data_IF_781692773293
#
_entry.id   IF_781692773293
#
_cell.length_a   1.000
_cell.length_b   1.000
_cell.length_c   1.000
_cell.angle_alpha   90.00
_cell.angle_beta   90.00
_cell.angle_gamma   90.00
#
_symmetry.space_group_name_H-M   'P 1'
#
loop_
_entity.id
_entity.type
_entity.pdbx_description
1 polymer ?
#
# COMPACT_ATOMS: atom_id res chain seq x y z
N UNK A 1 -4.99 3.94 30.97
CA UNK A 1 -6.27 4.31 30.73
C UNK A 1 -6.46 4.25 28.98
N UNK A 2 -5.76 4.83 28.59
CA UNK A 2 -5.75 5.07 26.63
C UNK A 2 -6.03 3.61 26.49
N UNK A 3 -5.67 2.05 26.50
CA UNK A 3 -5.26 1.18 25.98
C UNK A 3 -6.76 0.91 26.87
N UNK A 4 -7.45 0.85 27.70
CA UNK A 4 -8.74 0.53 28.12
C UNK A 4 -9.80 0.98 27.08
N UNK A 5 -9.78 2.32 27.02
CA UNK A 5 -10.56 3.01 26.18
C UNK A 5 -10.63 2.48 24.47
N UNK A 6 -9.54 2.37 24.61
CA UNK A 6 -9.14 1.63 22.57
C UNK A 6 -9.97 0.46 22.19
N UNK A 7 -10.25 -0.42 23.51
CA UNK A 7 -11.24 -1.66 22.78
C UNK A 7 -12.36 -1.55 22.51
N UNK A 8 -13.41 -0.99 23.16
CA UNK A 8 -14.75 -0.51 22.88
C UNK A 8 -14.72 0.11 20.96
N UNK A 9 -13.86 1.61 21.02
CA UNK A 9 -13.77 1.57 19.79
C UNK A 9 -13.11 1.12 18.89
N UNK A 10 -12.58 0.01 19.42
CA UNK A 10 -11.62 -0.68 17.80
C UNK A 10 -12.63 -1.53 17.38
N UNK A 11 -13.87 -2.00 18.46
CA UNK A 11 -14.77 -3.03 17.93
C UNK A 11 -15.47 -2.53 16.85
N UNK A 12 -16.01 -0.70 17.28
CA UNK A 12 -16.70 -0.19 16.47
C UNK A 12 -15.80 -0.03 15.00
N UNK A 13 -14.44 0.39 15.12
CA UNK A 13 -13.30 0.40 14.12
C UNK A 13 -13.92 -0.75 12.91
N UNK A 14 -13.30 -1.75 13.50
CA UNK A 14 -13.50 -3.15 12.91
C UNK A 14 -14.90 -3.80 12.45
N UNK A 15 -15.56 -3.19 12.73
CA UNK A 15 -16.75 -3.54 12.28
C UNK A 15 -17.28 -2.57 11.18
N UNK A 16 -16.92 -1.16 11.21
CA UNK A 16 -16.99 -0.47 9.99
C UNK A 16 -16.79 -0.79 8.97
N UNK A 17 -14.87 -0.81 9.28
CA UNK A 17 -13.38 -1.40 8.31
C UNK A 17 -14.06 -3.07 7.55
N UNK A 18 -14.14 -3.96 8.14
CA UNK A 18 -14.90 -4.92 7.73
C UNK A 18 -16.00 -5.36 7.10
N UNK A 19 -16.85 -4.51 7.02
CA UNK A 19 -18.05 -3.64 6.53
C UNK A 19 -17.64 -2.91 4.77
N UNK A 20 -17.06 -1.89 5.15
CA UNK A 20 -16.54 -1.43 3.96
C UNK A 20 -15.63 -3.15 3.10
N UNK A 21 -15.02 -3.62 3.77
CA UNK A 21 -14.50 -4.63 2.72
C UNK A 21 -15.65 -5.57 1.83
N UNK A 22 -16.31 -5.73 2.83
CA UNK A 22 -17.60 -6.61 2.17
C UNK A 22 -18.33 -6.57 1.21
N UNK A 23 -18.42 -4.98 1.27
CA UNK A 23 -19.74 -4.30 0.31
C UNK A 23 -18.84 -4.03 -0.79
N UNK A 24 -17.36 -3.78 -0.80
CA UNK A 24 -16.68 -3.29 -1.76
C UNK A 24 -16.01 -4.78 -2.41
N UNK A 25 -16.13 -5.69 -2.22
CA UNK A 25 -15.92 -7.05 -2.68
C UNK A 25 -16.65 -6.82 -4.00
N UNK A 26 -17.81 -7.04 -4.12
CA UNK A 26 -18.92 -7.35 -5.03
C UNK A 26 -19.23 -5.67 -6.01
N UNK A 27 -18.65 -4.85 -5.39
CA UNK A 27 -18.11 -3.61 -6.51
C UNK A 27 -17.49 -4.05 -7.15
N UNK A 28 -16.19 -4.20 -6.56
CA UNK A 28 -15.17 -4.59 -7.23
C UNK A 28 -15.09 -5.36 -8.39
N UNK A 29 -15.84 -6.82 -8.21
CA UNK A 29 -16.24 -7.68 -9.23
C UNK A 29 -17.31 -7.10 -10.20
N UNK A 30 -18.02 -6.60 -10.05
CA UNK A 30 -18.98 -5.73 -11.39
C UNK A 30 -18.05 -5.00 -11.83
N UNK A 31 -17.20 -3.91 -11.12
CA UNK A 31 -16.49 -2.77 -11.68
C UNK A 31 -15.44 -3.47 -13.03
N UNK A 32 -15.24 -4.57 -12.46
CA UNK A 32 -13.86 -5.25 -13.54
C UNK A 32 -14.54 -5.70 -14.36
N UNK A 33 -15.35 -6.66 -14.22
CA UNK A 33 -16.07 -7.79 -15.00
C UNK A 33 -17.16 -7.14 -16.23
N UNK A 34 -18.15 -5.96 -15.86
CA UNK A 34 -18.47 -5.13 -16.68
C UNK A 34 -18.16 -4.28 -17.03
N UNK A 35 -17.81 -3.05 -16.72
CA UNK A 35 -16.76 -1.44 -16.82
C UNK A 35 -15.01 -1.42 -17.04
N UNK A 36 -14.80 -3.18 -16.94
CA UNK A 36 -13.41 -2.65 -16.83
C UNK A 36 -12.55 -2.51 -16.05
N UNK A 37 -11.09 -2.22 -16.61
CA UNK A 37 -10.08 -1.85 -15.43
C UNK A 37 -10.09 -0.54 -14.67
N UNK A 38 -10.66 0.47 -15.54
CA UNK A 38 -10.63 1.64 -14.96
C UNK A 38 -11.52 1.94 -13.71
N UNK A 39 -12.61 1.34 -13.93
CA UNK A 39 -13.54 1.21 -13.00
C UNK A 39 -13.74 0.67 -11.82
N UNK A 40 -12.87 -0.89 -11.84
CA UNK A 40 -12.28 -1.32 -11.09
C UNK A 40 -11.39 -0.57 -10.14
N UNK A 41 -10.34 0.32 -10.89
CA UNK A 41 -9.24 1.03 -10.02
C UNK A 41 -9.88 2.37 -9.51
N UNK A 42 -11.01 2.86 -10.00
CA UNK A 42 -11.55 3.74 -9.03
C UNK A 42 -12.26 2.91 -7.90
N UNK A 43 -12.80 2.01 -8.22
CA UNK A 43 -13.64 1.67 -6.89
C UNK A 43 -12.46 0.86 -5.57
N UNK A 44 -10.85 0.62 -6.27
CA UNK A 44 -10.20 0.49 -5.12
C UNK A 44 -9.83 1.80 -4.62
N UNK A 45 -9.64 3.04 -5.10
CA UNK A 45 -9.64 4.17 -4.52
C UNK A 45 -10.49 4.56 -3.81
N UNK A 46 -11.93 4.34 -4.08
CA UNK A 46 -12.91 4.69 -3.13
C UNK A 46 -12.85 3.52 -1.54
N UNK A 47 -12.89 2.74 -2.26
CA UNK A 47 -12.33 1.74 -0.96
C UNK A 47 -11.42 1.93 -0.35
N UNK A 48 -10.47 2.58 -0.41
CA UNK A 48 -9.13 3.13 0.33
C UNK A 48 -9.93 4.47 1.08
N UNK A 49 -10.29 5.12 0.21
CA UNK A 49 -10.71 6.18 1.05
C UNK A 49 -11.54 5.75 2.43
N UNK A 50 -12.71 4.94 2.40
CA UNK A 50 -13.94 4.86 3.00
C UNK A 50 -12.93 3.65 4.29
N UNK A 51 -11.91 3.37 3.87
CA UNK A 51 -11.23 2.74 4.72
C UNK A 51 -10.39 3.40 5.71
N UNK A 52 -10.02 4.70 5.45
CA UNK A 52 -9.13 5.97 6.05
C UNK A 52 -10.04 6.88 6.78
N UNK A 53 -11.14 6.87 6.46
CA UNK A 53 -11.96 7.32 7.65
C UNK A 53 -12.63 6.40 8.66
N UNK A 54 -13.14 5.10 8.33
CA UNK A 54 -12.69 3.99 9.60
C UNK A 54 -11.70 4.50 10.16
N UNK A 55 -10.43 4.91 9.93
CA UNK A 55 -9.28 4.86 10.94
C UNK A 55 -9.65 6.65 11.72
N UNK A 56 -10.20 7.74 11.27
CA UNK A 56 -10.49 8.40 11.74
C UNK A 56 -11.72 8.00 13.37
N UNK A 57 -12.18 7.06 13.57
CA UNK A 57 -12.86 6.37 14.12
C UNK A 57 -11.68 6.48 15.88
N UNK A 58 -10.54 5.74 15.56
CA UNK A 58 -9.88 5.68 16.03
C UNK A 58 -9.48 6.82 16.23
N UNK A 59 -9.15 8.10 15.91
CA UNK A 59 -8.44 9.23 16.19
C UNK A 59 -7.45 9.44 15.19
N UNK A 60 -7.41 8.84 14.12
CA UNK A 60 -6.01 8.31 13.04
C UNK A 60 -6.37 10.18 12.15
N UNK A 61 -4.88 10.68 12.03
CA UNK A 61 -5.08 11.86 11.05
C UNK A 61 -3.84 11.47 10.32
N UNK A 62 -3.91 11.76 8.99
CA UNK A 62 -3.05 11.59 7.97
C UNK A 62 -2.20 13.49 7.58
N UNK A 63 -1.06 13.20 7.52
CA UNK A 63 -0.22 14.34 6.92
C UNK A 63 0.79 13.46 5.91
N UNK A 64 0.76 14.17 4.53
CA UNK A 64 1.34 13.79 3.11
C UNK A 64 2.24 15.02 2.74
N UNK A 65 3.42 15.35 2.75
CA UNK A 65 4.35 16.10 2.59
C UNK A 65 5.27 15.71 1.02
N UNK A 66 5.32 17.42 0.69
CA UNK A 66 6.08 17.31 -0.98
C UNK A 66 5.55 16.30 -1.70
N UNK A 67 4.21 16.06 -1.78
CA UNK A 67 3.58 15.28 -2.80
C UNK A 67 3.55 15.76 -3.95
N UNK A 68 3.48 17.15 -4.13
CA UNK A 68 3.55 18.26 -5.45
C UNK A 68 4.84 18.00 -5.98
N UNK A 69 6.33 17.63 -5.22
CA UNK A 69 7.34 17.09 -6.43
C UNK A 69 7.69 15.56 -6.90
N UNK A 70 6.51 14.78 -6.54
CA UNK A 70 6.52 13.42 -7.39
C UNK A 70 6.35 13.82 -8.98
N UNK A 71 7.17 13.23 -9.79
CA UNK A 71 7.71 13.96 -11.61
C UNK A 71 6.02 12.96 -12.25
N UNK A 72 5.42 13.64 -13.18
CA UNK A 72 4.28 12.78 -13.49
C UNK A 72 4.51 13.01 -15.10
N UNK A 73 3.84 11.72 -15.78
CA UNK A 73 3.79 11.33 -16.86
C UNK A 73 5.28 10.42 -17.50
N UNK A 74 5.97 9.83 -15.96
CA UNK A 74 6.79 9.23 -16.06
C UNK A 74 6.44 7.77 -15.14
N UNK A 75 7.23 6.70 -15.93
CA UNK A 75 7.03 5.38 -14.55
C UNK A 75 7.62 6.15 -13.25
N UNK A 76 7.16 5.15 -12.31
CA UNK A 76 7.57 5.60 -10.74
C UNK A 76 7.64 4.40 -9.82
N UNK A 77 9.00 4.49 -9.18
CA UNK A 77 9.19 3.05 -8.18
C UNK A 77 9.01 3.97 -7.33
N UNK A 78 8.15 4.21 -5.79
CA UNK A 78 8.23 4.31 -4.98
C UNK A 78 8.89 2.91 -3.58
N UNK A 79 9.59 3.88 -3.29
CA UNK A 79 10.55 3.21 -2.36
C UNK A 79 10.46 3.68 -0.93
N UNK A 80 9.66 2.70 0.40
CA UNK A 80 9.40 2.99 1.53
C UNK A 80 9.89 2.23 2.41
N UNK A 81 9.83 3.08 4.06
CA UNK A 81 9.54 1.61 5.08
C UNK A 81 8.06 1.08 5.55
N UNK A 82 8.37 0.57 6.09
CA UNK A 82 6.95 -0.35 6.23
C UNK A 82 6.54 -0.46 7.83
N UNK A 83 5.75 -0.13 8.27
CA UNK A 83 5.02 0.53 9.73
C UNK A 83 4.18 -0.72 10.22
N UNK A 84 2.89 -0.77 9.01
CA UNK A 84 1.85 -1.38 9.46
C UNK A 84 0.53 -1.31 7.98
N UNK A 85 -0.44 -2.05 8.08
CA UNK A 85 -1.25 -2.04 6.87
C UNK A 85 -1.93 -0.98 6.46
N UNK A 86 -2.03 0.13 7.30
CA UNK A 86 -2.61 1.25 7.03
C UNK A 86 -1.40 2.40 6.22
N UNK A 87 -0.13 1.55 5.99
CA UNK A 87 0.39 2.51 5.08
C UNK A 87 0.23 2.05 3.16
N UNK A 88 -0.03 0.78 3.06
CA UNK A 88 -0.69 0.17 2.03
C UNK A 88 -2.45 1.38 1.72
N UNK A 89 -3.27 1.26 2.45
CA UNK A 89 -4.06 2.45 2.33
C UNK A 89 -4.10 3.42 2.65
N UNK A 90 -3.35 4.26 2.88
CA UNK A 90 -2.89 6.17 2.83
C UNK A 90 -2.22 5.79 1.03
N UNK A 91 -0.83 4.91 1.09
CA UNK A 91 -0.63 5.10 -0.31
C UNK A 91 -1.45 5.22 -1.73
N UNK A 92 -2.51 4.00 -1.36
CA UNK A 92 -3.41 3.73 -2.25
C UNK A 92 -3.91 5.19 -2.72
N UNK A 93 -4.90 5.69 -1.65
CA UNK A 93 -5.31 6.58 -1.55
C UNK A 93 -4.89 7.88 -2.00
N UNK A 94 -3.68 8.62 -1.36
CA UNK A 94 -3.10 9.80 -1.54
C UNK A 94 -1.83 9.85 -2.78
N UNK A 95 -1.70 8.61 -3.55
CA UNK A 95 -1.28 8.52 -4.58
C UNK A 95 -1.53 8.20 -5.66
N UNK A 96 -3.24 8.17 -5.83
CA UNK A 96 -4.04 7.20 -6.55
C UNK A 96 -4.02 8.09 -8.07
N UNK A 97 -3.20 8.89 -8.32
CA UNK A 97 -3.01 9.82 -9.75
C UNK A 97 -2.10 8.74 -10.07
N UNK A 98 -1.33 7.87 -9.11
CA UNK A 98 0.53 7.36 -10.30
C UNK A 98 0.02 5.83 -9.99
N UNK A 99 -1.28 5.51 -9.98
CA UNK A 99 -2.17 4.10 -10.34
C UNK A 99 -0.49 3.11 -9.43
N UNK A 100 -0.42 3.35 -7.92
CA UNK A 100 0.26 2.16 -7.40
C UNK A 100 -0.11 0.94 -7.45
N UNK A 101 1.13 -0.31 -7.53
CA UNK A 101 1.01 -1.41 -7.61
C UNK A 101 2.05 -1.80 -6.42
N UNK A 102 1.61 -2.59 -5.64
CA UNK A 102 2.48 -3.55 -4.63
C UNK A 102 2.88 -4.83 -5.05
N UNK A 103 4.14 -4.53 -4.65
CA UNK A 103 4.64 -6.19 -4.66
C UNK A 103 4.71 -6.79 -2.53
N UNK A 104 3.64 -7.49 -2.99
CA UNK A 104 2.78 -7.65 -1.80
C UNK A 104 2.83 -9.24 -1.63
N UNK A 105 3.07 -10.08 -0.28
CA UNK A 105 3.04 -11.13 -0.09
C UNK A 105 1.92 -12.27 -0.93
N UNK A 106 2.10 -13.55 -0.54
CA UNK A 106 1.44 -14.15 -1.70
C UNK A 106 0.32 -14.44 -0.85
N UNK A 107 0.35 -15.02 0.01
CA UNK A 107 -0.84 -15.20 1.04
C UNK A 107 -1.88 -14.19 1.39
N UNK A 108 -1.52 -12.82 1.13
CA UNK A 108 -2.49 -12.32 0.67
C UNK A 108 -3.45 -11.99 -0.18
N UNK A 109 -2.99 -12.71 -1.03
CA UNK A 109 -3.91 -13.18 -2.75
C UNK A 109 -5.19 -14.00 -1.77
N UNK A 110 -5.53 -14.11 -1.09
CA UNK A 110 -6.93 -15.28 -0.70
C UNK A 110 -7.18 -14.72 0.56
N UNK A 111 -8.51 -15.03 0.93
CA UNK A 111 -8.86 -14.71 2.72
C UNK A 111 -9.53 -13.49 2.74
N UNK A 112 -9.04 -12.51 2.06
CA UNK A 112 -9.40 -11.14 2.69
C UNK A 112 -10.26 -9.97 1.53
N UNK A 113 -11.37 -10.26 1.47
CA UNK A 113 -12.79 -9.28 0.87
C UNK A 113 -12.05 -8.32 0.70
N UNK A 114 -12.49 -7.86 -0.79
CA UNK A 114 -12.25 -6.75 -1.82
C UNK A 114 -10.60 -6.90 -1.91
N UNK A 115 -9.83 -6.90 -0.34
CA UNK A 115 -8.28 -6.53 -0.66
C UNK A 115 -7.48 -7.80 -1.60
N UNK A 116 -7.67 -9.15 -1.38
CA UNK A 116 -7.23 -10.65 -2.10
C UNK A 116 -7.70 -10.66 -3.58
N UNK A 117 -8.72 -9.61 -3.95
CA UNK A 117 -9.49 -9.76 -5.19
C UNK A 117 -8.35 -8.53 -5.85
N UNK A 118 -8.28 -7.42 -5.02
CA UNK A 118 -7.60 -6.48 -5.92
C UNK A 118 -6.60 -6.80 -5.82
N UNK A 119 -5.30 -7.09 -5.22
CA UNK A 119 -3.99 -8.07 -5.13
C UNK A 119 -4.04 -8.87 -6.53
N UNK A 120 -4.85 -10.02 -7.06
CA UNK A 120 -4.67 -10.69 -8.03
C UNK A 120 -5.04 -10.13 -9.07
N UNK A 121 -6.47 -8.88 -9.30
CA UNK A 121 -6.64 -8.68 -10.78
C UNK A 121 -6.46 -6.95 -10.68
N UNK A 122 -5.84 -6.06 -9.64
CA UNK A 122 -5.50 -4.60 -9.80
C UNK A 122 -4.31 -4.76 -10.84
N UNK A 123 -3.46 -5.57 -10.78
CA UNK A 123 -2.07 -5.56 -11.41
C UNK A 123 -1.08 -4.69 -10.07
N UNK A 124 -0.99 -5.24 -9.42
CA UNK A 124 -0.08 -5.97 -8.13
C UNK A 124 0.04 -7.43 -8.32
N UNK A 125 1.44 -7.27 -7.57
CA UNK A 125 1.98 -8.81 -7.92
C UNK A 125 2.01 -9.52 -6.72
N UNK A 126 2.34 -10.73 -6.39
CA UNK A 126 2.18 -11.59 -5.82
C UNK A 126 3.71 -12.62 -5.31
N UNK A 127 4.48 -12.23 -4.59
CA UNK A 127 5.68 -13.25 -4.34
C UNK A 127 5.66 -13.79 -3.21
N UNK A 128 6.23 -14.97 -3.41
CA UNK A 128 6.56 -16.05 -1.88
C UNK A 128 8.06 -15.12 -2.16
N UNK A 129 8.52 -14.21 -0.78
CA UNK A 129 9.40 -14.20 -0.38
C UNK A 129 10.87 -15.02 0.05
N UNK A 130 10.63 -15.96 0.00
CA UNK A 130 11.52 -17.35 0.26
C UNK A 130 12.01 -18.27 -0.82
N UNK A 131 11.26 -17.76 -1.78
CA UNK A 131 11.51 -18.26 -3.14
C UNK A 131 11.76 -17.43 -4.25
N UNK A 132 13.09 -16.94 -4.36
CA UNK A 132 13.95 -16.48 -5.30
C UNK A 132 13.32 -16.35 -6.65
N UNK A 133 13.27 -17.83 -7.40
CA UNK A 133 13.20 -18.37 -8.41
C UNK A 133 11.46 -17.91 -8.63
N UNK A 134 10.83 -17.73 -7.98
CA UNK A 134 9.71 -17.18 -8.19
C UNK A 134 9.22 -15.91 -8.23
N UNK A 135 10.26 -15.26 -7.25
CA UNK A 135 9.68 -13.67 -6.92
C UNK A 135 10.59 -12.82 -8.12
N UNK A 136 11.75 -13.38 -8.66
CA UNK A 136 12.60 -12.28 -9.43
C UNK A 136 11.96 -12.32 -10.81
N UNK A 137 10.86 -13.44 -11.98
CA UNK A 137 10.19 -13.18 -13.28
C UNK A 137 9.53 -12.26 -12.34
N UNK A 138 8.22 -12.38 -11.43
CA UNK A 138 7.49 -12.07 -10.88
C UNK A 138 7.43 -10.14 -11.45
N UNK A 139 8.41 -9.71 -10.41
CA UNK A 139 8.89 -8.64 -9.82
C UNK A 139 9.53 -7.99 -11.50
N UNK A 140 10.25 -8.85 -12.29
CA UNK A 140 11.03 -8.54 -13.56
C UNK A 140 9.17 -7.93 -14.48
N UNK A 141 8.29 -8.78 -14.37
CA UNK A 141 7.05 -8.29 -14.78
C UNK A 141 6.36 -7.34 -14.68
N UNK A 142 6.53 -7.09 -13.00
CA UNK A 142 5.40 -5.68 -12.84
C UNK A 142 6.62 -4.72 -13.04
N UNK A 143 8.06 -4.35 -13.62
CA UNK A 143 8.56 -3.53 -13.70
C UNK A 143 8.42 -2.73 -15.22
N UNK A 144 8.56 -4.06 -16.43
CA UNK A 144 8.13 -3.71 -17.50
C UNK A 144 6.65 -3.49 -17.76
N UNK A 145 5.73 -4.31 -16.94
CA UNK A 145 4.16 -3.44 -16.76
C UNK A 145 4.09 -1.71 -16.44
N UNK A 146 5.25 -1.80 -15.38
CA UNK A 146 5.16 -0.20 -14.95
C UNK A 146 5.56 1.03 -15.78
N UNK A 147 6.77 0.56 -16.73
CA UNK A 147 7.41 0.79 -17.88
C UNK A 147 6.57 1.43 -18.96
N UNK A 148 5.79 -0.04 -19.84
CA UNK A 148 5.04 -0.03 -20.78
C UNK A 148 3.59 1.06 -20.46
N UNK A 149 3.16 1.44 -19.54
CA UNK A 149 2.09 1.57 -19.04
C UNK A 149 2.04 3.44 -18.53
N UNK A 150 3.29 3.63 -17.69
CA UNK A 150 3.65 4.97 -17.53
C UNK A 150 2.51 4.82 -15.71
N UNK A 151 2.88 3.63 -15.02
CA UNK A 151 2.61 3.73 -13.57
C UNK A 151 3.49 3.30 -12.71
N UNK A 152 3.28 3.30 -11.32
CA UNK A 152 4.09 2.71 -10.66
C UNK A 152 4.56 1.63 -9.81
N UNK A 153 5.47 1.27 -9.32
CA UNK A 153 5.12 -0.06 -8.40
C UNK A 153 5.51 0.92 -7.22
N UNK A 154 5.03 0.04 -5.99
CA UNK A 154 5.78 0.52 -4.53
C UNK A 154 6.00 -0.66 -4.10
N UNK A 155 7.26 -0.50 -3.53
CA UNK A 155 8.12 -1.63 -2.73
C UNK A 155 8.42 -1.31 -1.04
N UNK A 156 8.51 -2.18 -0.16
CA UNK A 156 8.89 -2.15 1.28
C UNK A 156 9.82 -2.83 1.23
N UNK A 157 11.53 -2.57 1.55
CA UNK A 157 12.22 -3.09 1.22
C UNK A 157 12.56 -3.86 2.49
N UNK A 158 12.72 -3.41 3.39
CA UNK A 158 12.26 -4.28 4.40
C UNK A 158 11.54 -5.37 4.38
N UNK A 159 11.35 -5.66 3.59
CA UNK A 159 10.36 -7.04 3.51
C UNK A 159 9.11 -7.37 4.44
N UNK A 160 9.02 -6.56 5.49
CA UNK A 160 8.30 -7.16 6.80
C UNK A 160 7.94 -5.86 7.52
N UNK A 161 6.93 -5.41 8.29
CA UNK A 161 6.47 -4.44 9.08
C UNK A 161 7.80 -4.18 10.04
N UNK A 162 8.22 -2.71 10.31
CA UNK A 162 8.62 -2.55 11.72
C UNK A 162 7.61 -2.53 13.28
N UNK A 163 7.33 -3.18 14.50
CA UNK A 163 6.61 -3.05 15.00
C UNK A 163 7.26 -2.02 15.75
N UNK A 164 8.10 -1.07 15.95
CA UNK A 164 8.86 -0.20 16.54
C UNK A 164 9.02 1.45 16.18
N UNK A 165 8.67 1.65 14.83
CA UNK A 165 8.51 2.09 13.90
C UNK A 165 10.51 2.17 13.13
N UNK A 166 11.23 2.19 13.98
CA UNK A 166 12.78 1.68 13.78
C UNK A 166 12.66 0.91 12.02
N UNK A 167 13.26 1.90 11.07
CA UNK A 167 13.78 0.90 9.99
C UNK A 167 14.38 -0.04 10.11
N UNK A 168 13.91 -0.92 9.11
CA UNK A 168 14.63 -2.08 9.24
C UNK A 168 15.70 -2.47 8.34
N UNK A 169 16.60 -3.18 7.76
CA UNK A 169 17.87 -3.46 6.83
C UNK A 169 17.06 -3.53 5.27
N UNK A 170 17.73 -2.82 4.31
CA UNK A 170 16.67 -2.87 2.89
C UNK A 170 17.74 -3.82 2.44
N UNK A 171 16.50 -4.73 2.26
CA UNK A 171 16.97 -6.48 0.63
C UNK A 171 16.67 -5.05 -0.44
N UNK A 172 18.15 -4.90 -1.20
CA UNK A 172 18.18 -4.21 -2.38
C UNK A 172 17.67 -5.29 -3.51
N UNK A 173 17.53 -6.71 -3.52
CA UNK A 173 17.32 -7.37 -4.77
C UNK A 173 16.09 -6.94 -5.36
N UNK A 174 14.81 -6.90 -4.79
CA UNK A 174 13.37 -6.29 -5.80
C UNK A 174 13.59 -4.75 -6.82
N UNK A 175 14.62 -3.92 -5.56
CA UNK A 175 15.05 -2.42 -5.90
C UNK A 175 15.52 -2.65 -7.39
N UNK A 176 17.12 -3.69 -7.40
CA UNK A 176 17.64 -3.46 -8.37
C UNK A 176 17.41 -4.31 -9.82
N UNK A 177 16.02 -5.37 -9.59
CA UNK A 177 14.93 -5.77 -10.98
C UNK A 177 14.07 -4.87 -11.26
N UNK A 178 13.76 -3.90 -9.96
CA UNK A 178 12.59 -2.87 -10.89
C UNK A 178 13.37 -2.10 -11.87
N UNK A 179 14.38 -1.01 -10.75
CA UNK A 179 15.51 -0.40 -11.74
C UNK A 179 16.09 -0.61 -13.35
N UNK A 180 16.65 -2.28 -13.08
CA UNK A 180 16.88 -2.57 -14.34
C UNK A 180 15.86 -2.69 -15.36
N UNK A 181 14.66 -3.28 -14.67
CA UNK A 181 13.63 -3.46 -16.54
C UNK A 181 12.38 -1.99 -16.15
N UNK A 182 12.59 -1.10 -15.79
CA UNK A 182 11.79 0.35 -16.03
C UNK A 182 12.75 1.46 -15.93
N UNK A 183 13.99 1.25 -16.86
CA UNK A 183 15.01 2.27 -16.75
C UNK A 183 14.47 3.56 -17.02
N UNK A 184 13.95 3.93 -17.76
CA UNK A 184 12.80 5.69 -17.85
C UNK A 184 12.69 6.11 -16.55
N UNK A 185 11.87 4.92 -15.37
CA UNK A 185 11.38 5.09 -13.98
C UNK A 185 12.33 6.30 -13.02
N UNK A 186 11.47 6.91 -12.54
CA UNK A 186 12.07 7.50 -11.47
C UNK A 186 11.91 6.97 -9.98
N UNK A 187 12.96 6.72 -9.05
CA UNK A 187 12.91 6.35 -7.95
C UNK A 187 12.29 7.42 -6.88
N UNK A 188 11.11 7.30 -6.41
CA UNK A 188 10.57 8.46 -5.19
C UNK A 188 10.69 7.82 -3.68
N UNK A 189 11.60 8.28 -2.68
CA UNK A 189 11.99 7.66 -1.42
C UNK A 189 10.84 8.14 -0.85
N UNK A 190 10.02 7.19 -0.07
CA UNK A 190 8.75 8.23 1.24
C UNK A 190 9.19 7.38 3.00
N UNK A 191 9.41 8.44 3.33
CA UNK A 191 9.37 8.23 4.52
C UNK A 191 8.18 7.82 5.33
N UNK A 192 7.58 7.08 6.16
CA UNK A 192 6.33 6.82 6.90
C UNK A 192 6.96 6.85 8.41
N UNK A 193 6.12 7.29 8.91
CA UNK A 193 6.22 7.90 10.44
C UNK A 193 4.62 7.53 10.73
N UNK A 194 5.11 6.80 12.15
CA UNK A 194 3.43 6.88 13.32
C UNK A 194 2.89 5.71 12.91
N UNK A 195 2.98 4.88 11.80
CA UNK A 195 1.72 4.11 11.42
C UNK A 195 1.75 2.63 12.39
N UNK A 196 2.94 2.93 12.57
CA UNK A 196 3.35 1.58 13.65
C UNK A 196 2.59 1.55 14.76
N UNK A 197 2.10 3.26 15.78
CA UNK A 197 1.51 3.28 16.80
C UNK A 197 -0.26 2.64 16.30
N UNK A 198 -0.44 2.63 15.36
CA UNK A 198 -2.19 2.22 15.41
C UNK A 198 -1.94 0.60 15.96
N UNK A 199 -0.90 -0.07 15.63
CA UNK A 199 -0.88 -1.44 16.23
C UNK A 199 0.01 -1.80 17.12
N UNK A 200 0.57 -0.43 17.89
CA UNK A 200 1.16 -0.91 18.98
C UNK A 200 1.09 -1.80 20.23
N UNK A 201 -0.44 -2.13 20.04
CA UNK A 201 -0.78 -3.26 21.43
C UNK A 201 -0.83 -4.38 20.33
N UNK A 202 -0.63 -4.89 19.08
CA UNK A 202 -1.14 -5.91 18.33
C UNK A 202 -2.49 -5.77 17.61
N UNK A 203 -2.81 -6.47 16.64
CA UNK A 203 -3.98 -6.37 15.77
C UNK A 203 -4.91 -5.69 16.77
N UNK A 204 -5.13 -5.99 18.45
CA UNK A 204 -6.46 -5.40 18.98
C UNK A 204 -6.39 -5.29 20.34
N UNK A 205 -6.03 -3.77 20.15
CA UNK A 205 -7.09 -2.61 20.42
C UNK A 205 -6.24 -2.34 19.56
N UNK A 206 -6.63 -1.40 18.92
CA UNK A 206 -6.01 -0.40 17.76
C UNK A 206 -5.50 0.98 18.93
N UNK A 207 -4.35 0.99 18.19
CA UNK A 207 -3.70 2.64 19.21
C UNK A 207 -4.23 3.54 18.69
N UNK A 208 -4.65 4.51 19.49
CA UNK A 208 -5.99 5.82 19.59
C UNK A 208 -4.93 7.11 18.99
N UNK A 209 -5.32 7.81 18.59
CA UNK A 209 -5.09 9.55 18.39
C UNK A 209 -3.52 9.35 17.66
N UNK A 210 -3.54 8.81 16.63
CA UNK A 210 -2.40 8.76 16.18
C UNK A 210 -2.02 9.43 14.66
N UNK A 211 -0.99 10.31 14.54
CA UNK A 211 -0.66 11.33 13.56
C UNK A 211 0.43 10.75 12.61
N UNK A 212 -0.24 9.97 11.61
CA UNK A 212 0.48 9.21 10.74
C UNK A 212 1.59 10.52 9.34
N UNK A 213 2.31 10.24 9.27
CA UNK A 213 3.03 11.27 7.94
C UNK A 213 3.50 10.43 6.98
N UNK A 214 3.63 11.00 5.83
CA UNK A 214 4.12 10.48 4.68
C UNK A 214 5.36 11.66 4.01
N UNK A 215 6.13 11.42 3.91
CA UNK A 215 6.87 12.23 3.24
C UNK A 215 7.75 12.03 2.40
N UNK A 216 7.55 12.41 0.94
CA UNK A 216 8.11 12.11 -0.39
C UNK A 216 9.61 13.00 -0.69
N UNK A 217 10.51 12.38 -0.76
CA UNK A 217 11.73 13.07 -1.05
C UNK A 217 12.00 13.09 -2.40
N UNK A 218 13.26 13.86 -2.76
CA UNK A 218 13.29 14.61 -4.51
C UNK A 218 13.57 12.98 -4.73
N UNK A 219 12.85 12.88 -6.01
CA UNK A 219 12.75 11.74 -6.88
C UNK A 219 14.27 11.88 -8.14
N UNK A 220 14.36 10.73 -8.04
CA UNK A 220 16.35 9.98 -8.45
C UNK A 220 15.78 9.59 -10.16
N UNK A 221 15.93 10.01 -10.44
CA UNK A 221 16.13 8.57 -12.13
C UNK A 221 16.66 8.01 -12.07
N UNK A 222 16.40 6.63 -12.46
CA UNK A 222 17.07 5.39 -13.11
C UNK A 222 18.75 5.61 -13.99
N UNK A 223 18.06 6.11 -15.00
CA UNK A 223 19.41 6.65 -15.55
C UNK A 223 19.36 7.96 -16.15
#
# INVERSE_FOLDING_TARGET
>A
MQKIISYPISVIYYLCFGFCLAIFHPIQWICLNVFGYQAHKKSVDYLNFFLLRCTNLVGATYIIKNRETIPTGVPLIFVSNHQSMYDIVAMIWYFRRFHCKFVSKKELGSGIPSVSYNLRHGGSVLIDRRDPKQAIPVIKGLSEYIEKNTRSAVIFPEGTRSKTGKPKEFAQSGLKILCKYAPSAYVVPVSINNSWKMVRYGMFPVGLGNRLSFTVHKAMAVK
#
